data_IF_758846795598
#
_entry.id   IF_758846795598
#
_cell.length_a   1.000
_cell.length_b   1.000
_cell.length_c   1.000
_cell.angle_alpha   90.00
_cell.angle_beta   90.00
_cell.angle_gamma   90.00
#
_symmetry.space_group_name_H-M   'P 1'
#
loop_
_entity.id
_entity.type
_entity.pdbx_description
1 polymer ?
#
# COMPACT_ATOMS: atom_id res chain seq x y z
N UNK A 1 15.38 -32.58 9.43
CA UNK A 1 13.81 -32.09 8.83
C UNK A 1 12.70 -32.80 9.24
N UNK A 2 11.85 -31.80 10.12
CA UNK A 2 10.83 -32.78 10.87
C UNK A 2 9.48 -33.04 9.17
N UNK A 3 8.52 -33.73 9.50
CA UNK A 3 7.48 -34.35 8.90
C UNK A 3 6.48 -33.15 8.87
N UNK A 4 6.82 -32.29 9.58
CA UNK A 4 6.09 -30.69 10.10
C UNK A 4 6.05 -29.97 8.84
N UNK A 5 7.31 -29.50 8.52
CA UNK A 5 8.14 -28.94 7.61
C UNK A 5 8.31 -29.07 5.83
N UNK A 6 7.32 -30.73 5.92
CA UNK A 6 7.53 -30.86 4.59
C UNK A 6 6.06 -30.80 3.70
N UNK A 7 4.74 -30.95 5.47
CA UNK A 7 3.19 -30.43 5.14
C UNK A 7 3.38 -29.21 4.18
N UNK A 8 4.19 -28.71 4.95
CA UNK A 8 4.32 -27.07 4.41
C UNK A 8 4.38 -26.59 3.03
N UNK A 9 5.18 -27.29 2.33
CA UNK A 9 6.01 -27.11 1.04
C UNK A 9 5.21 -27.34 0.31
N UNK A 10 4.31 -28.59 0.52
CA UNK A 10 3.38 -29.35 -0.24
C UNK A 10 2.16 -28.49 -0.74
N UNK A 11 1.84 -27.86 0.37
CA UNK A 11 0.06 -26.90 -0.13
C UNK A 11 1.04 -25.58 -0.83
N UNK A 12 1.89 -25.28 -0.94
CA UNK A 12 2.41 -23.74 -1.18
C UNK A 12 2.12 -24.09 -2.96
N UNK A 13 2.73 -25.51 -3.69
CA UNK A 13 2.42 -25.70 -4.64
C UNK A 13 1.20 -25.98 -5.42
N UNK A 14 0.62 -26.13 -4.78
CA UNK A 14 -1.29 -26.39 -5.83
C UNK A 14 -1.47 -25.04 -5.79
N UNK A 15 -1.47 -23.71 -4.96
CA UNK A 15 -2.51 -22.39 -5.05
C UNK A 15 -1.86 -21.29 -6.11
N UNK A 16 -0.62 -21.34 -6.44
CA UNK A 16 0.36 -20.41 -6.99
C UNK A 16 -0.10 -20.24 -8.24
N UNK A 17 -1.38 -21.22 -9.11
CA UNK A 17 -1.34 -21.52 -10.86
C UNK A 17 -2.82 -20.37 -11.39
N UNK A 18 -3.32 -20.13 -10.34
CA UNK A 18 -4.66 -19.05 -10.78
C UNK A 18 -4.91 -17.49 -10.78
N UNK A 19 -3.69 -16.64 -10.42
CA UNK A 19 -3.98 -15.39 -9.91
C UNK A 19 -3.14 -14.36 -11.04
N UNK A 20 -2.54 -14.65 -12.31
CA UNK A 20 -1.74 -13.58 -13.10
C UNK A 20 -2.15 -13.71 -14.40
N UNK A 21 -3.27 -13.17 -14.44
CA UNK A 21 -3.51 -12.27 -15.78
C UNK A 21 -4.68 -11.21 -15.69
N UNK A 22 -4.56 -10.18 -15.21
CA UNK A 22 -4.85 -8.98 -15.73
C UNK A 22 -4.65 -7.93 -15.60
N UNK A 23 -4.48 -6.91 -16.21
CA UNK A 23 -4.01 -5.19 -16.01
C UNK A 23 -2.41 -5.26 -16.59
N UNK A 24 -2.41 -5.23 -18.11
CA UNK A 24 -1.72 -4.48 -18.77
C UNK A 24 -2.47 -3.93 -20.24
N UNK A 25 -2.31 -2.63 -19.66
CA UNK A 25 -2.58 -1.92 -21.24
C UNK A 25 -1.99 -0.69 -21.32
N UNK A 26 -1.59 -0.42 -22.84
CA UNK A 26 -0.72 0.75 -23.15
C UNK A 26 -1.39 2.29 -22.97
N UNK A 27 -0.39 3.07 -22.85
CA UNK A 27 -0.53 4.61 -23.16
C UNK A 27 -0.67 5.52 -24.80
N UNK A 28 -1.67 5.99 -24.72
CA UNK A 28 -1.76 7.19 -25.64
C UNK A 28 -0.47 7.33 -26.91
N UNK A 29 -1.55 7.80 -27.65
CA UNK A 29 -1.17 8.97 -28.83
C UNK A 29 -2.06 10.45 -29.21
N UNK A 30 -1.52 11.87 -29.26
CA UNK A 30 -2.07 12.71 -29.51
C UNK A 30 -1.79 12.88 -31.01
N UNK A 31 -3.10 13.88 -31.55
CA UNK A 31 -2.25 14.97 -32.48
C UNK A 31 -3.38 15.99 -32.99
N UNK A 32 -3.34 17.37 -33.37
CA UNK A 32 -4.40 18.49 -33.12
C UNK A 32 -5.05 19.04 -33.88
N UNK A 33 -5.49 20.33 -33.72
CA UNK A 33 -5.56 21.66 -34.34
C UNK A 33 -7.40 21.37 -34.72
N UNK A 34 -7.52 22.96 -34.64
CA UNK A 34 -8.86 23.91 -35.52
C UNK A 34 -9.63 24.53 -34.06
N UNK A 35 -9.56 26.19 -34.48
CA UNK A 35 -10.73 26.73 -34.09
C UNK A 35 -11.01 27.18 -35.25
N UNK A 36 -12.67 28.25 -35.27
CA UNK A 36 -12.79 29.52 -34.92
C UNK A 36 -13.94 29.74 -33.92
N UNK A 37 -14.20 30.85 -33.46
CA UNK A 37 -14.95 31.72 -32.72
C UNK A 37 -16.56 31.55 -33.48
N UNK A 38 -17.33 32.12 -31.85
CA UNK A 38 -17.76 33.37 -31.41
C UNK A 38 -18.78 33.29 -30.24
N UNK A 39 -19.04 34.65 -29.93
CA UNK A 39 -19.70 35.21 -28.63
C UNK A 39 -21.14 34.68 -28.16
N UNK A 40 -21.36 34.32 -27.27
CA UNK A 40 -22.59 35.20 -26.51
C UNK A 40 -22.66 35.12 -25.10
N UNK A 41 -22.81 36.64 -24.89
CA UNK A 41 -23.52 37.18 -23.06
C UNK A 41 -24.34 36.11 -22.29
N UNK A 42 -23.99 35.51 -21.09
CA UNK A 42 -25.26 35.06 -19.68
C UNK A 42 -24.56 35.21 -18.90
N UNK A 43 -24.31 35.93 -17.75
CA UNK A 43 -23.89 35.63 -16.25
C UNK A 43 -25.12 34.74 -15.91
N UNK A 44 -24.74 32.84 -16.08
CA UNK A 44 -25.06 31.94 -15.34
C UNK A 44 -24.97 31.90 -13.57
N UNK A 45 -25.97 31.55 -12.94
CA UNK A 45 -25.82 31.92 -11.36
C UNK A 45 -24.89 31.36 -11.07
N UNK A 46 -24.20 31.48 -9.77
CA UNK A 46 -23.51 30.80 -8.87
C UNK A 46 -23.85 30.13 -8.26
N UNK A 47 -23.73 28.79 -9.29
CA UNK A 47 -23.86 27.08 -8.46
C UNK A 47 -22.76 27.30 -7.55
N UNK A 48 -22.84 27.33 -6.39
CA UNK A 48 -21.63 25.98 -5.60
C UNK A 48 -21.38 24.76 -6.00
N UNK A 49 -20.71 24.78 -7.14
CA UNK A 49 -20.28 23.56 -7.38
C UNK A 49 -19.26 23.26 -6.39
N UNK A 50 -19.46 22.31 -5.12
CA UNK A 50 -18.47 21.79 -4.22
C UNK A 50 -17.97 20.54 -5.09
N UNK A 51 -16.85 21.51 -5.58
CA UNK A 51 -15.92 20.40 -6.23
C UNK A 51 -15.35 19.50 -5.09
N UNK A 52 -15.96 18.31 -4.85
CA UNK A 52 -15.50 17.50 -4.15
C UNK A 52 -13.93 17.20 -4.04
N UNK A 53 -13.29 17.28 -2.79
CA UNK A 53 -11.76 17.65 -2.64
C UNK A 53 -11.33 15.92 -3.10
N UNK A 54 -10.42 15.57 -3.83
CA UNK A 54 -10.83 14.61 -4.73
C UNK A 54 -9.58 13.81 -3.61
N UNK A 55 -8.84 13.86 -2.68
CA UNK A 55 -8.54 13.41 -1.02
C UNK A 55 -9.70 13.13 -0.71
N UNK A 56 -10.57 13.73 -0.40
CA UNK A 56 -11.75 13.80 0.85
C UNK A 56 -12.33 12.48 0.27
N UNK A 57 -12.65 12.37 -1.32
CA UNK A 57 -13.39 11.42 -1.79
C UNK A 57 -12.74 10.01 -2.18
N UNK A 58 -11.56 9.85 -1.89
CA UNK A 58 -10.69 8.79 -1.75
C UNK A 58 -10.44 8.02 -0.72
N UNK A 59 -10.24 8.98 0.42
CA UNK A 59 -10.40 8.79 1.70
C UNK A 59 -11.91 7.52 2.03
N UNK A 60 -12.75 8.51 1.59
CA UNK A 60 -14.36 8.19 1.71
C UNK A 60 -13.92 6.85 0.99
N UNK A 61 -13.71 6.62 0.36
CA UNK A 61 -14.16 5.18 -0.83
C UNK A 61 -13.40 4.19 0.30
N UNK A 62 -11.79 4.20 0.73
CA UNK A 62 -11.46 3.65 1.53
C UNK A 62 -12.35 3.15 2.86
N UNK A 63 -12.90 4.35 3.15
CA UNK A 63 -13.68 4.32 4.63
C UNK A 63 -15.00 3.19 4.23
N UNK A 64 -15.49 3.69 3.23
CA UNK A 64 -16.84 2.74 2.98
C UNK A 64 -16.16 1.25 2.58
N UNK A 65 -15.14 0.54 2.07
CA UNK A 65 -14.95 -0.53 2.35
C UNK A 65 -14.51 -0.99 3.38
N UNK A 66 -13.93 -0.36 4.18
CA UNK A 66 -13.80 -0.89 5.88
C UNK A 66 -14.95 -1.35 6.28
N UNK A 67 -15.68 -0.32 6.49
CA UNK A 67 -17.15 -0.46 7.31
C UNK A 67 -18.10 -1.24 6.16
N UNK A 68 -17.50 -2.02 5.06
CA UNK A 68 -18.86 -2.84 4.38
C UNK A 68 -18.62 -4.13 4.76
N UNK A 69 -18.33 -4.96 5.67
CA UNK A 69 -17.68 -5.63 6.48
C UNK A 69 -18.28 -7.54 5.12
N UNK A 70 -17.04 -6.71 4.18
CA UNK A 70 -16.80 -7.87 3.15
C UNK A 70 -15.27 -7.70 2.96
N UNK A 71 -14.99 -8.56 3.17
CA UNK A 71 -13.45 -9.45 3.33
C UNK A 71 -12.25 -8.78 2.20
N UNK A 72 -13.01 -9.38 1.06
CA UNK A 72 -12.60 -8.59 0.04
C UNK A 72 -12.29 -7.08 -0.51
N UNK A 73 -13.26 -6.67 -0.09
CA UNK A 73 -12.91 -4.92 0.36
C UNK A 73 -12.46 -4.51 1.63
N UNK A 74 -12.05 -4.89 2.24
CA UNK A 74 -11.47 -4.39 3.31
C UNK A 74 -9.86 -5.00 2.99
N UNK A 75 -9.70 -6.14 2.62
CA UNK A 75 -8.40 -6.61 2.16
C UNK A 75 -7.93 -5.47 1.30
N UNK A 76 -8.50 -5.33 0.07
CA UNK A 76 -8.15 -4.00 -0.68
C UNK A 76 -8.03 -2.78 0.10
N UNK A 77 -9.10 -2.39 0.68
CA UNK A 77 -8.57 -1.03 1.66
C UNK A 77 -7.38 -1.15 2.44
N UNK A 78 -7.22 -2.16 2.65
CA UNK A 78 -5.70 -2.40 3.63
C UNK A 78 -4.65 -2.17 3.26
N UNK A 79 -4.35 -3.15 1.92
CA UNK A 79 -3.16 -2.61 0.93
C UNK A 79 -3.04 -0.75 0.31
N UNK A 80 -4.59 -0.63 -0.09
CA UNK A 80 -4.50 1.38 0.15
C UNK A 80 -4.00 2.11 0.79
N UNK A 81 -4.02 1.09 1.97
CA UNK A 81 -4.01 2.13 3.52
C UNK A 81 -2.08 1.99 3.49
N UNK A 82 -1.62 1.03 3.48
CA UNK A 82 -0.30 0.66 3.15
C UNK A 82 0.57 1.19 2.45
N UNK A 83 -0.13 1.51 1.11
CA UNK A 83 0.71 2.49 0.21
C UNK A 83 0.60 4.07 0.80
N UNK A 84 -0.75 4.77 0.96
CA UNK A 84 -0.85 5.84 1.25
C UNK A 84 -0.32 6.54 1.77
N UNK A 85 -0.08 7.87 1.07
CA UNK A 85 1.18 8.57 2.25
C UNK A 85 0.68 9.99 2.06
N UNK A 86 -0.61 10.21 1.60
CA UNK A 86 -1.44 11.68 2.15
C UNK A 86 -1.97 12.07 3.02
N UNK A 87 -1.30 13.15 3.54
CA UNK A 87 -1.83 13.55 5.08
C UNK A 87 -2.88 13.55 5.22
N UNK A 88 -4.04 14.42 4.26
CA UNK A 88 -5.13 14.71 4.15
C UNK A 88 -5.86 13.00 4.43
N UNK A 89 -5.51 12.74 3.81
CA UNK A 89 -6.40 10.91 3.66
C UNK A 89 -6.51 10.37 4.51
N UNK A 90 -5.06 10.52 5.37
CA UNK A 90 -4.39 9.38 6.83
C UNK A 90 -5.08 10.20 8.27
N UNK A 91 -5.15 11.45 7.67
CA UNK A 91 -6.17 12.25 8.56
C UNK A 91 -7.70 12.15 9.09
N UNK A 92 -8.27 12.01 7.77
CA UNK A 92 -9.91 11.60 7.78
C UNK A 92 -9.87 9.82 8.19
N UNK A 93 -9.20 9.46 7.84
CA UNK A 93 -9.59 7.63 8.49
C UNK A 93 -8.82 7.88 9.75
N UNK A 94 -7.97 8.22 10.22
CA UNK A 94 -7.30 8.61 11.73
C UNK A 94 -8.86 8.75 12.48
N UNK A 95 -9.33 9.82 12.09
CA UNK A 95 -10.50 10.35 12.65
C UNK A 95 -12.13 9.17 12.65
N UNK A 96 -11.27 8.13 12.20
CA UNK A 96 -12.69 7.08 11.91
C UNK A 96 -11.83 5.47 12.57
N UNK A 97 -10.47 5.70 12.91
CA UNK A 97 -10.11 4.47 13.24
C UNK A 97 -10.77 3.55 14.14
N UNK A 98 -11.62 4.02 15.03
CA UNK A 98 -12.49 3.16 16.22
C UNK A 98 -13.43 2.88 15.74
N UNK A 99 -14.07 3.23 14.33
CA UNK A 99 -15.11 2.92 13.68
C UNK A 99 -14.88 1.66 12.80
N UNK A 100 -13.71 2.06 12.35
CA UNK A 100 -13.23 0.79 11.48
C UNK A 100 -12.98 -0.44 12.17
N UNK A 101 -11.86 -0.58 13.60
CA UNK A 101 -11.85 -1.08 13.93
C UNK A 101 -13.15 -2.18 15.28
N UNK A 102 -14.03 -1.24 14.90
CA UNK A 102 -15.39 -1.85 15.81
C UNK A 102 -16.30 -2.79 14.52
N UNK A 103 -15.86 -2.29 13.20
CA UNK A 103 -16.65 -2.90 12.06
C UNK A 103 -15.63 -3.72 11.36
N UNK A 104 -14.64 -4.19 11.59
CA UNK A 104 -13.92 -5.14 11.28
C UNK A 104 -13.73 -6.28 12.34
N UNK A 105 -13.67 -6.01 13.50
CA UNK A 105 -13.35 -7.02 14.66
C UNK A 105 -13.91 -8.54 14.54
N UNK A 106 -14.99 -8.45 13.82
CA UNK A 106 -15.59 -9.39 13.79
C UNK A 106 -15.77 -10.48 12.35
N UNK A 107 -15.12 -9.62 11.28
CA UNK A 107 -15.08 -9.74 9.60
C UNK A 107 -14.11 -11.30 9.55
N UNK A 108 -14.71 -12.42 8.92
CA UNK A 108 -13.26 -13.76 8.56
C UNK A 108 -13.24 -13.14 7.54
N UNK A 109 -11.57 -12.76 7.93
CA UNK A 109 -10.66 -11.86 6.78
C UNK A 109 -10.19 -13.50 5.93
N UNK A 110 -10.40 -14.42 6.37
CA UNK A 110 -10.10 -16.19 5.53
C UNK A 110 -8.92 -15.80 5.47
N UNK A 111 -8.16 -16.47 4.48
CA UNK A 111 -6.75 -16.96 4.06
C UNK A 111 -6.34 -18.67 4.35
N UNK A 112 -5.89 -19.05 3.63
CA UNK A 112 -5.28 -20.53 3.43
C UNK A 112 -4.97 -20.84 4.16
N UNK A 113 -3.18 -20.30 3.99
CA UNK A 113 -1.61 -20.58 4.30
C UNK A 113 -1.25 -19.33 5.37
N UNK A 114 -1.59 -18.48 5.40
CA UNK A 114 -1.88 -17.09 6.71
C UNK A 114 -3.29 -16.66 6.39
N UNK A 115 -3.06 -16.38 7.76
CA UNK A 115 -4.51 -15.62 7.62
C UNK A 115 -4.64 -13.73 7.53
N UNK A 116 -5.77 -13.56 6.25
CA UNK A 116 -5.30 -12.50 5.66
C UNK A 116 -5.53 -10.95 6.59
N UNK A 117 -5.77 -11.09 7.62
CA UNK A 117 -6.12 -10.36 9.73
C UNK A 117 -4.49 -9.62 8.98
N UNK A 118 -3.23 -10.01 8.64
CA UNK A 118 -1.69 -9.43 8.50
C UNK A 118 -1.93 -7.86 7.87
N UNK A 119 -3.04 -8.38 6.67
CA UNK A 119 -3.21 -6.63 6.11
C UNK A 119 -3.93 -5.84 6.96
N UNK A 120 -5.07 -6.20 7.26
CA UNK A 120 -5.72 -5.02 8.60
C UNK A 120 -5.23 -4.94 9.58
N UNK A 121 -4.25 -6.01 10.24
CA UNK A 121 -3.31 -5.57 11.04
C UNK A 121 -2.40 -4.61 11.04
N UNK A 122 -1.67 -4.29 9.56
CA UNK A 122 -1.23 -3.35 9.11
C UNK A 122 -1.81 -2.30 8.56
N UNK A 123 -2.56 -2.26 8.27
CA UNK A 123 -3.40 -0.61 7.83
C UNK A 123 -3.64 0.09 9.36
N UNK A 124 -4.38 -1.05 10.44
CA UNK A 124 -4.81 -0.43 11.19
C UNK A 124 -3.72 0.34 12.46
N UNK A 125 -2.60 -0.91 12.01
CA UNK A 125 -1.04 -0.10 12.78
C UNK A 125 -0.35 1.13 12.17
N UNK A 126 -0.87 1.66 10.73
CA UNK A 126 -0.58 2.37 10.06
C UNK A 126 -1.25 4.11 10.35
N UNK A 127 -2.47 3.29 10.34
CA UNK A 127 -3.46 4.88 11.10
C UNK A 127 -3.40 4.99 12.46
N UNK A 128 -2.80 4.18 13.46
CA UNK A 128 -2.61 3.95 15.05
C UNK A 128 -1.16 5.06 14.83
N UNK A 129 -0.06 4.80 14.17
CA UNK A 129 1.16 5.48 14.22
C UNK A 129 0.65 6.90 13.68
N UNK A 130 -0.11 7.55 13.02
CA UNK A 130 -0.32 8.45 12.54
C UNK A 130 -1.33 9.00 13.08
N UNK A 131 -1.94 8.54 14.16
CA UNK A 131 -3.07 9.25 14.91
C UNK A 131 -2.23 9.63 16.73
N UNK A 132 -0.66 8.51 16.49
CA UNK A 132 0.02 9.17 18.08
C UNK A 132 1.38 10.22 17.61
N UNK A 133 0.89 10.00 16.00
CA UNK A 133 2.26 11.41 15.39
C UNK A 133 3.59 10.78 15.92
N UNK A 134 3.76 9.23 16.05
CA UNK A 134 5.24 8.49 16.22
C UNK A 134 6.44 8.76 15.37
N UNK A 135 6.26 9.75 14.48
CA UNK A 135 7.58 10.20 13.49
C UNK A 135 6.81 9.51 12.23
N UNK A 136 7.66 9.54 11.25
CA UNK A 136 7.83 9.36 9.55
C UNK A 136 7.64 7.92 9.44
N UNK A 137 6.42 7.64 8.51
CA UNK A 137 5.76 6.53 8.60
C UNK A 137 6.77 5.41 8.18
N UNK A 138 7.97 5.80 7.55
CA UNK A 138 9.19 5.02 7.42
C UNK A 138 9.20 4.20 8.27
N UNK A 139 9.62 4.40 9.65
CA UNK A 139 9.47 3.62 10.55
C UNK A 139 8.76 2.59 10.71
N UNK A 140 7.32 2.43 9.81
CA UNK A 140 6.91 0.93 9.60
C UNK A 140 7.47 0.13 8.71
N UNK A 141 8.29 -0.06 8.13
CA UNK A 141 8.55 -0.82 7.60
C UNK A 141 9.35 -2.14 7.93
N UNK A 142 9.63 -2.20 8.88
CA UNK A 142 10.61 -3.73 9.71
C UNK A 142 9.22 -3.89 10.24
N UNK A 143 8.13 -3.03 10.65
CA UNK A 143 6.65 -3.97 11.03
C UNK A 143 6.00 -4.71 9.86
N UNK A 144 5.91 -4.81 8.51
CA UNK A 144 5.68 -5.24 8.16
C UNK A 144 6.47 -5.78 6.48
N UNK A 145 6.43 -6.58 6.45
CA UNK A 145 7.35 -7.42 5.58
C UNK A 145 6.75 -7.50 3.65
N UNK A 146 5.75 -6.23 3.57
CA UNK A 146 4.79 -6.20 2.37
C UNK A 146 6.07 -4.59 1.39
N UNK A 147 5.98 -4.11 2.78
CA UNK A 147 7.15 -2.88 1.85
C UNK A 147 7.95 -3.47 0.90
N UNK A 148 7.13 -3.08 -0.25
CA UNK A 148 8.53 -3.34 -1.60
C UNK A 148 9.30 -2.08 -2.04
N UNK A 149 10.60 -2.05 -1.53
CA UNK A 149 11.97 -1.26 -1.38
C UNK A 149 11.84 -0.30 -2.49
N UNK A 150 11.74 -1.16 -4.25
CA UNK A 150 11.45 -0.90 -5.62
C UNK A 150 10.29 0.13 -5.49
N UNK A 151 9.01 0.08 -5.21
CA UNK A 151 8.01 0.41 -5.02
C UNK A 151 7.68 1.29 -4.45
N UNK A 152 8.50 1.82 -3.43
CA UNK A 152 8.40 3.16 -2.19
C UNK A 152 9.62 3.59 -2.72
N UNK A 153 10.35 3.05 -3.49
CA UNK A 153 11.18 4.44 -4.20
C UNK A 153 10.76 4.97 -5.64
N UNK A 154 10.33 4.08 -5.96
CA UNK A 154 9.51 4.95 -7.34
C UNK A 154 8.09 5.50 -6.77
N UNK A 155 7.95 5.88 -5.39
CA UNK A 155 6.55 6.27 -5.06
C UNK A 155 7.36 7.67 -4.15
N UNK A 156 8.61 8.23 -4.44
CA UNK A 156 9.31 8.80 -3.47
C UNK A 156 9.58 8.75 -2.38
N UNK A 157 8.81 7.83 -1.58
CA UNK A 157 8.80 7.45 0.08
C UNK A 157 10.50 6.76 0.18
N UNK A 158 11.48 6.15 -0.47
CA UNK A 158 12.69 6.22 -0.11
C UNK A 158 13.82 6.29 -1.39
N UNK A 159 15.25 6.24 -1.32
CA UNK A 159 15.96 6.46 -2.08
C UNK A 159 16.73 5.10 -1.78
N UNK A 160 17.15 4.90 -3.07
CA UNK A 160 18.04 3.47 -3.10
C UNK A 160 19.11 4.21 -3.26
N UNK A 161 20.45 3.88 -3.20
CA UNK A 161 21.71 4.07 -2.74
C UNK A 161 22.43 2.96 -3.72
N UNK A 162 22.61 1.90 -2.60
CA UNK A 162 23.10 0.73 -3.36
C UNK A 162 22.15 -0.38 -3.62
N UNK A 163 22.46 -1.10 -4.42
CA UNK A 163 21.64 -2.57 -4.84
C UNK A 163 22.85 -2.97 -4.65
N UNK A 164 22.71 -4.16 -4.06
CA UNK A 164 24.06 -5.78 -4.11
C UNK A 164 22.99 -7.05 -4.14
N UNK A 165 24.02 -8.13 -4.42
CA UNK A 165 23.69 -9.49 -3.90
C UNK A 165 23.69 -9.97 -2.91
N UNK A 166 22.91 -10.48 -2.39
CA UNK A 166 22.79 -11.25 -1.03
C UNK A 166 23.74 -12.69 -1.05
N UNK A 167 24.32 -12.74 0.34
CA UNK A 167 25.25 -13.73 0.77
C UNK A 167 24.68 -15.71 0.38
N UNK A 168 24.54 -16.05 -0.71
CA UNK A 168 23.78 -17.13 -1.07
C UNK A 168 23.90 -16.96 -2.82
N UNK A 169 23.84 -15.70 -3.45
CA UNK A 169 23.44 -15.20 -5.20
C UNK A 169 22.38 -15.43 -5.36
N UNK A 170 21.41 -15.42 -4.30
CA UNK A 170 20.30 -15.71 -4.85
C UNK A 170 19.66 -14.10 -3.80
N UNK A 171 18.71 -13.42 -4.59
CA UNK A 171 17.55 -12.52 -3.95
C UNK A 171 19.19 -11.26 -3.54
N UNK A 172 17.80 -9.88 -3.71
CA UNK A 172 18.66 -8.36 -3.73
C UNK A 172 18.72 -8.17 -2.45
N UNK A 173 19.85 -6.80 -1.98
CA UNK A 173 20.08 -6.35 -1.20
C UNK A 173 20.21 -4.98 -1.60
N UNK A 174 18.95 -4.11 -0.60
CA UNK A 174 18.88 -2.86 -1.22
C UNK A 174 19.50 -1.86 0.12
N UNK A 175 20.03 -1.23 -0.09
CA UNK A 175 20.85 0.28 0.99
C UNK A 175 20.03 1.21 0.55
N UNK A 176 19.26 1.95 1.82
CA UNK A 176 18.39 2.67 1.28
C UNK A 176 18.47 4.07 2.60
N UNK A 177 17.99 4.88 2.11
CA UNK A 177 17.34 6.05 2.95
C UNK A 177 16.52 6.76 2.77
N UNK A 178 15.41 7.23 4.12
CA UNK A 178 14.04 7.89 3.61
C UNK A 178 14.38 9.23 3.61
N UNK A 179 14.20 9.92 2.29
CA UNK A 179 14.22 11.20 2.02
C UNK A 179 13.82 12.00 3.41
N UNK A 180 12.62 11.92 3.70
CA UNK A 180 12.24 12.75 4.64
C UNK A 180 12.69 12.83 6.42
N UNK A 181 13.02 11.72 6.67
CA UNK A 181 13.73 11.61 8.31
C UNK A 181 15.23 11.50 8.03
N UNK A 182 16.17 11.05 7.01
CA UNK A 182 17.41 10.62 6.63
C UNK A 182 17.61 9.36 7.04
N UNK A 183 16.44 8.52 8.15
CA UNK A 183 16.76 7.13 8.72
C UNK A 183 17.35 6.11 7.43
N UNK A 184 18.37 5.27 7.22
CA UNK A 184 19.05 4.72 7.02
C UNK A 184 18.62 3.22 6.83
N UNK A 185 17.93 2.14 5.55
CA UNK A 185 17.95 1.06 6.43
C UNK A 185 18.30 0.21 4.93
N UNK A 186 18.81 -1.11 5.47
CA UNK A 186 18.83 -1.96 4.97
C UNK A 186 17.56 -3.56 4.67
N UNK A 187 17.43 -3.62 3.36
CA UNK A 187 16.69 -4.34 2.67
C UNK A 187 16.91 -5.59 2.01
N UNK A 188 16.81 -6.70 2.52
CA UNK A 188 16.84 -8.23 1.92
C UNK A 188 15.48 -8.62 0.93
N UNK A 189 15.68 -8.61 -0.35
CA UNK A 189 14.55 -9.64 -0.66
C UNK A 189 14.71 -11.40 -0.29
N UNK A 190 13.26 -11.53 0.27
CA UNK A 190 13.35 -13.17 0.61
C UNK A 190 12.67 -14.23 0.68
N UNK A 191 11.77 -13.87 -0.59
CA UNK A 191 10.61 -14.90 -1.33
C UNK A 191 10.78 -14.48 -3.22
N UNK A 192 10.46 -15.63 -3.79
CA UNK A 192 10.21 -14.78 -5.20
C UNK A 192 8.42 -15.29 -6.03
N UNK A 193 8.18 -16.27 -4.86
CA UNK A 193 6.72 -16.69 -5.20
C UNK A 193 5.27 -15.48 -4.59
N UNK A 194 6.09 -15.08 -3.61
CA UNK A 194 5.34 -14.68 -2.98
C UNK A 194 6.31 -13.59 -1.63
N UNK A 195 6.61 -12.65 -2.85
CA UNK A 195 7.69 -11.70 -2.18
C UNK A 195 7.64 -11.10 -1.33
N UNK A 196 8.57 -10.68 -0.41
CA UNK A 196 8.59 -10.19 1.07
C UNK A 196 9.82 -9.67 1.05
N UNK A 197 10.09 -8.70 2.04
CA UNK A 197 11.12 -8.30 1.70
C UNK A 197 11.76 -8.43 3.73
N UNK A 198 12.64 -8.35 4.23
CA UNK A 198 13.19 -8.45 5.01
C UNK A 198 13.93 -6.95 5.36
N UNK A 199 13.18 -5.94 5.73
CA UNK A 199 13.65 -4.66 6.58
C UNK A 199 14.52 -4.36 7.79
N UNK A 200 15.45 -3.68 7.91
CA UNK A 200 16.41 -3.11 8.80
C UNK A 200 16.97 -2.19 9.28
N UNK A 201 16.87 -1.36 9.99
CA UNK A 201 17.72 -0.03 10.53
C UNK A 201 19.20 -0.76 10.10
N UNK A 202 19.90 0.28 9.40
CA UNK A 202 21.11 0.32 8.82
C UNK A 202 21.92 0.90 9.95
N UNK A 203 22.94 0.12 10.75
CA UNK A 203 23.72 1.03 11.68
C UNK A 203 24.53 1.63 11.47
N UNK A 204 24.89 3.19 12.01
CA UNK A 204 25.19 4.15 11.40
C UNK A 204 27.02 3.77 11.63
#
# INVERSE_FOLDING_TARGET
MSFTEIAVIAIALTIGYKYTSALISPSAKKDAAGKPARSDTTPAPLGLEHDADPSHEAAMGLLDDFLSGDSHRIWAASWGVRTLRDPVQLNLLVGQLDRIRAATLKVNMGGVVVSNNVHLECALRKLEHVRHRAGCLCALYESDIFYNPTKEAEAGNLVIDETGTQAGGWGDVHHCHCPTCGSAWRVEDREYHYPWWEWRRAEA
#
